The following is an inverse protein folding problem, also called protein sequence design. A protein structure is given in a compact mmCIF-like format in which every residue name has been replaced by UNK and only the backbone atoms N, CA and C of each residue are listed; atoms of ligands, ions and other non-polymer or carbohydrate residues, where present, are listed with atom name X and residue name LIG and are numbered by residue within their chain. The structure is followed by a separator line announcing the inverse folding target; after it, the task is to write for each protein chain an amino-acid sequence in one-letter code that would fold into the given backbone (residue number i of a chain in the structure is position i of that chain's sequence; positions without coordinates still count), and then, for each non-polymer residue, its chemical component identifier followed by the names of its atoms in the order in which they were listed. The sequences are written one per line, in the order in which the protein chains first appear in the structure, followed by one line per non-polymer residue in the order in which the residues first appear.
data_IF_134312756217
#
_entry.id   IF_134312756217
#
_cell.length_a   1.000
_cell.length_b   1.000
_cell.length_c   1.000
_cell.angle_alpha   90.00
_cell.angle_beta   90.00
_cell.angle_gamma   90.00
#
_symmetry.space_group_name_H-M   'P 1'
#
loop_
_entity.id
_entity.type
_entity.pdbx_description
1 polymer ?
#
# COMPACT_ATOMS: atom_id res chain seq x y z
N UNK A 1 11.64 7.75 -2.73
CA UNK A 1 10.38 6.98 -1.62
C UNK A 1 9.72 8.14 -1.36
N UNK A 2 8.16 8.23 -1.71
CA UNK A 2 7.44 8.63 -1.58
C UNK A 2 5.71 7.59 -0.53
N UNK A 3 5.23 8.00 0.10
CA UNK A 3 4.25 7.39 1.15
C UNK A 3 2.99 7.19 -0.34
N UNK A 4 2.47 5.69 0.35
CA UNK A 4 1.51 5.45 -1.03
C UNK A 4 0.44 6.39 -1.47
N UNK A 5 -0.05 6.89 -0.33
CA UNK A 5 -1.03 7.99 -0.25
C UNK A 5 -0.88 8.97 -1.49
N UNK A 6 0.62 9.39 -1.81
CA UNK A 6 1.05 10.44 -2.63
C UNK A 6 0.96 9.54 -4.43
N UNK A 7 0.35 8.75 -4.51
CA UNK A 7 0.42 7.98 -5.62
C UNK A 7 -0.80 8.51 -6.20
N UNK A 8 -0.02 8.51 -7.47
CA UNK A 8 -0.92 8.85 -8.73
C UNK A 8 -2.04 7.54 -9.08
N UNK A 9 -3.32 7.57 -9.48
CA UNK A 9 -4.41 6.72 -9.45
C UNK A 9 -4.02 5.89 -10.45
N UNK A 10 -4.43 4.75 -10.42
CA UNK A 10 -4.57 3.84 -11.64
C UNK A 10 -2.56 3.12 -12.35
N UNK A 11 -1.73 4.26 -11.55
CA UNK A 11 -0.33 4.00 -12.01
C UNK A 11 0.61 2.76 -11.42
N UNK A 12 1.32 1.72 -12.21
CA UNK A 12 1.62 0.92 -11.24
C UNK A 12 3.15 1.20 -9.89
N UNK A 13 3.45 0.96 -8.93
CA UNK A 13 4.48 1.29 -8.01
C UNK A 13 4.75 0.21 -7.57
N UNK A 14 6.00 0.16 -7.18
CA UNK A 14 6.79 -1.40 -6.48
C UNK A 14 7.15 -0.55 -4.71
N UNK A 15 6.66 -1.67 -4.04
CA UNK A 15 6.48 -0.84 -2.73
C UNK A 15 8.07 -1.09 -2.60
N UNK A 16 8.36 -0.13 -1.77
CA UNK A 16 9.74 -0.39 -1.32
C UNK A 16 10.46 -0.39 -0.05
N UNK A 17 9.46 -0.20 0.76
CA UNK A 17 9.82 -0.17 2.56
C UNK A 17 8.51 0.00 3.15
N UNK A 18 7.88 -0.77 3.91
CA UNK A 18 6.73 -1.08 5.07
C UNK A 18 7.53 -0.72 6.18
N UNK A 19 6.99 0.95 6.49
CA UNK A 19 7.00 1.43 8.04
C UNK A 19 6.23 1.55 8.92
N UNK A 20 6.30 2.07 10.35
CA UNK A 20 5.70 1.72 11.36
C UNK A 20 5.81 0.38 12.58
N UNK A 21 5.12 0.06 13.57
CA UNK A 21 5.12 -0.42 13.99
C UNK A 21 5.61 -2.16 14.11
N UNK A 22 6.10 -2.89 14.35
CA UNK A 22 6.00 -4.26 14.03
C UNK A 22 4.69 -5.45 14.04
N UNK A 23 3.79 -5.05 14.58
CA UNK A 23 2.24 -4.99 14.18
C UNK A 23 1.48 -4.55 13.51
N UNK A 24 1.74 -3.14 12.81
CA UNK A 24 1.80 -3.12 11.91
C UNK A 24 1.92 -3.39 10.27
N UNK A 25 3.28 -3.93 10.61
CA UNK A 25 3.89 -4.33 9.31
C UNK A 25 3.28 -5.59 8.97
N UNK A 26 3.08 -6.67 10.27
CA UNK A 26 2.69 -7.67 10.27
C UNK A 26 1.34 -7.90 9.18
N UNK A 27 0.42 -7.02 10.26
CA UNK A 27 -0.80 -6.91 9.05
C UNK A 27 -1.04 -6.69 7.81
N UNK A 28 0.00 -5.87 7.45
CA UNK A 28 0.16 -5.18 6.28
C UNK A 28 0.21 -6.15 5.00
N UNK A 29 1.79 -7.29 5.66
CA UNK A 29 1.88 -8.16 4.97
C UNK A 29 1.04 -9.20 4.52
N UNK A 30 -0.37 -9.53 5.95
CA UNK A 30 -1.08 -10.52 5.63
C UNK A 30 -2.23 -10.08 4.62
N UNK A 31 -2.02 -8.74 4.52
CA UNK A 31 -2.89 -8.12 3.68
C UNK A 31 -2.13 -8.29 1.90
N UNK A 32 -0.96 -8.79 1.75
CA UNK A 32 -0.25 -9.34 0.76
C UNK A 32 0.77 -7.63 0.39
N UNK A 33 0.63 -6.68 1.35
CA UNK A 33 1.52 -5.74 1.46
C UNK A 33 3.17 -5.90 1.77
N UNK A 34 3.65 -6.41 0.68
CA UNK A 34 5.47 -6.86 0.91
C UNK A 34 6.39 -5.76 -0.12
N UNK A 35 7.46 -5.66 0.44
CA UNK A 35 8.59 -4.86 -0.37
C UNK A 35 8.95 -5.97 -1.69
N UNK A 36 8.95 -5.04 -2.84
CA UNK A 36 9.17 -5.83 -4.03
C UNK A 36 7.56 -6.39 -4.88
N UNK A 37 6.11 -5.90 -4.40
CA UNK A 37 5.15 -5.98 -4.97
C UNK A 37 5.00 -5.39 -5.74
N UNK A 38 4.28 -5.54 -6.82
CA UNK A 38 3.45 -4.26 -7.47
C UNK A 38 2.21 -3.96 -7.25
N UNK A 39 1.71 -2.84 -6.89
CA UNK A 39 0.43 -2.28 -6.00
C UNK A 39 -0.04 -1.00 -7.21
N UNK A 40 -1.38 -0.94 -7.28
CA UNK A 40 -2.28 0.01 -8.16
C UNK A 40 -3.62 0.45 -7.27
N UNK A 41 -2.64 2.01 -7.30
CA UNK A 41 -3.94 2.26 -6.33
C UNK A 41 -5.18 2.98 -7.31
N UNK A 42 -5.92 3.02 -6.22
CA UNK A 42 -7.39 3.40 -6.94
C UNK A 42 -7.80 4.90 -5.91
N UNK A 43 -8.50 5.69 -6.28
CA UNK A 43 -8.63 6.99 -6.02
C UNK A 43 -10.27 6.85 -5.32
N UNK A 44 -10.12 6.47 -3.89
CA UNK A 44 -11.78 6.35 -3.24
C UNK A 44 -11.69 7.27 -1.92
N UNK A 45 -12.47 7.61 -0.98
CA UNK A 45 -12.36 7.96 0.31
C UNK A 45 -11.59 7.13 0.82
N UNK A 46 -11.52 6.14 1.36
CA UNK A 46 -10.28 5.34 1.61
C UNK A 46 -9.61 4.77 0.36
N UNK A 47 -7.92 4.30 0.73
CA UNK A 47 -7.08 4.08 -0.38
C UNK A 47 -7.58 2.26 -0.63
N UNK A 48 -7.67 2.52 -1.61
CA UNK A 48 -7.95 1.04 -2.25
C UNK A 48 -6.55 0.80 -3.17
N UNK A 49 -6.25 -0.26 -2.87
CA UNK A 49 -5.41 -0.97 -3.61
C UNK A 49 -5.06 -2.04 -3.80
N UNK A 50 -4.88 -2.54 -5.51
CA UNK A 50 -4.39 -3.82 -6.15
C UNK A 50 -3.78 -3.91 -5.55
N UNK A 51 -3.40 -5.37 -5.39
CA UNK A 51 -2.05 -6.46 -4.89
C UNK A 51 -2.27 -7.41 -5.41
N UNK A 52 -1.61 -8.00 -6.31
CA UNK A 52 -1.22 -9.00 -7.05
C UNK A 52 -2.96 -8.84 -7.73
N UNK A 53 -3.72 -10.00 -7.26
CA UNK A 53 -4.83 -9.99 -8.31
C UNK A 53 -6.19 -10.08 -7.27
N UNK A 54 -5.88 -9.16 -5.65
CA UNK A 54 -6.86 -8.36 -4.95
C UNK A 54 -6.76 -7.15 -4.97
N UNK A 55 -8.41 -6.54 -4.52
CA UNK A 55 -8.54 -5.33 -3.74
C UNK A 55 -8.26 -5.23 -2.60
N UNK A 56 -7.73 -4.49 -2.16
CA UNK A 56 -7.01 -4.22 -0.35
C UNK A 56 -7.78 -2.58 -0.37
N UNK A 57 -8.64 -2.26 0.98
CA UNK A 57 -9.35 -0.86 1.56
C UNK A 57 -8.56 -1.14 2.37
N UNK A 58 -7.41 0.11 2.51
CA UNK A 58 -7.04 0.31 3.96
C UNK A 58 -6.80 1.78 3.60
N UNK A 59 -6.88 2.02 5.47
CA UNK A 59 -7.07 3.46 5.63
C UNK A 59 -5.78 4.22 5.36
N UNK A 60 -6.13 5.75 5.44
CA UNK A 60 -4.72 6.50 5.00
C UNK A 60 -3.86 5.92 5.68
N UNK A 61 -3.99 6.25 7.22
CA UNK A 61 -3.16 5.98 8.39
C UNK A 61 -2.04 4.92 7.73
N UNK A 62 -2.67 3.47 7.23
CA UNK A 62 -1.68 2.86 7.31
C UNK A 62 -1.09 2.35 5.50
N UNK A 63 -1.59 3.51 4.84
CA UNK A 63 -1.18 4.21 3.51
C UNK A 63 0.16 4.56 3.50
N UNK A 64 0.11 5.42 4.91
CA UNK A 64 1.22 6.46 4.92
C UNK A 64 2.58 5.88 5.12
N UNK A 65 2.31 3.89 5.75
CA UNK A 65 3.27 3.33 6.11
C UNK A 65 4.18 2.86 4.74
N UNK A 66 3.59 2.50 3.85
CA UNK A 66 3.95 1.76 2.72
C UNK A 66 4.87 2.91 1.82
N UNK A 67 6.35 2.95 1.69
CA UNK A 67 6.31 3.76 0.88
C UNK A 67 7.14 3.01 -0.31
N UNK A 68 6.67 3.70 -1.74
CA UNK A 68 7.14 3.31 -3.16
C UNK A 68 7.86 4.13 -4.11
#
# INVERSE_FOLDING_TARGET
MMPLTLASPEEEYIIKKIGGKPEVKKHLENLGFVVGVTVITELAGNVIVNVKEARVAISREMAQKIMI
#
